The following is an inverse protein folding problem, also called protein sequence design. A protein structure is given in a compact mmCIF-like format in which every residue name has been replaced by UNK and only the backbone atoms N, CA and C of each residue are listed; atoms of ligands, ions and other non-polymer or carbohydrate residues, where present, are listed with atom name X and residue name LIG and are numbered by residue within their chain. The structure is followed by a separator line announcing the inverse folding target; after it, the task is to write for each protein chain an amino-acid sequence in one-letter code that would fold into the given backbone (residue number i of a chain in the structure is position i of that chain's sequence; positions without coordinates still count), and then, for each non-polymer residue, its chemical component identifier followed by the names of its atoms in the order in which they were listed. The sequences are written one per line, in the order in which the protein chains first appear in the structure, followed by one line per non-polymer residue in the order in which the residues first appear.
data_IF_516493975251
#
_entry.id   IF_516493975251
#
_cell.length_a   1.000
_cell.length_b   1.000
_cell.length_c   1.000
_cell.angle_alpha   90.00
_cell.angle_beta   90.00
_cell.angle_gamma   90.00
#
_symmetry.space_group_name_H-M   'P 1'
#
loop_
_entity.id
_entity.type
_entity.pdbx_description
1 polymer ?
#
# COMPACT_ATOMS: atom_id res chain seq x y z
N UNK A 1 27.32 2.81 -0.70
CA UNK A 1 26.09 3.00 0.35
C UNK A 1 25.34 2.41 0.01
N UNK A 2 24.62 0.69 1.10
CA UNK A 2 23.96 -0.24 0.75
C UNK A 2 22.49 0.64 1.23
N UNK A 3 21.65 0.66 0.12
CA UNK A 3 20.14 0.81 0.65
C UNK A 3 19.67 -0.28 0.94
N UNK A 4 18.77 -0.32 2.44
CA UNK A 4 18.07 -1.38 2.74
C UNK A 4 17.31 -2.32 2.08
N UNK A 5 17.16 -1.96 0.24
CA UNK A 5 16.53 -2.26 -0.83
C UNK A 5 15.70 -3.53 -1.03
N UNK A 6 16.21 -5.07 0.52
CA UNK A 6 15.10 -5.92 -0.03
C UNK A 6 14.06 -5.94 0.49
N UNK A 7 13.68 -5.00 1.69
CA UNK A 7 11.89 -5.46 2.07
C UNK A 7 10.89 -4.65 0.58
N UNK A 8 11.53 -3.26 0.51
CA UNK A 8 10.51 -2.57 -0.36
C UNK A 8 10.65 -2.68 -1.57
N UNK A 9 11.42 -3.77 -2.37
CA UNK A 9 11.43 -4.31 -3.55
C UNK A 9 10.63 -5.90 -3.40
N UNK A 10 10.63 -6.53 -2.55
CA UNK A 10 9.83 -7.51 -2.27
C UNK A 10 8.62 -7.35 -2.23
N UNK A 11 8.29 -6.21 -1.79
CA UNK A 11 6.18 -5.48 -1.35
C UNK A 11 5.84 -5.22 -2.62
N UNK A 12 6.75 -4.22 -3.37
CA UNK A 12 6.91 -3.55 -4.52
C UNK A 12 6.72 -5.08 -6.20
N UNK A 13 7.52 -5.31 -5.96
CA UNK A 13 7.66 -6.71 -7.00
C UNK A 13 6.45 -7.72 -6.59
N UNK A 14 6.21 -7.59 -5.50
CA UNK A 14 4.62 -8.52 -5.38
C UNK A 14 3.64 -7.77 -5.85
N UNK A 15 3.37 -7.02 -5.52
CA UNK A 15 1.60 -6.14 -5.84
C UNK A 15 2.13 -6.29 -6.94
N UNK A 16 3.21 -5.47 -7.64
CA UNK A 16 3.82 -5.62 -9.71
C UNK A 16 2.95 -6.74 -10.23
N UNK A 17 3.37 -7.89 -9.68
CA UNK A 17 3.59 -9.34 -10.61
C UNK A 17 2.02 -9.79 -10.14
N UNK A 18 1.30 -9.16 -9.34
CA UNK A 18 0.06 -9.97 -8.59
C UNK A 18 -0.79 -8.73 -8.71
N UNK A 19 -0.82 -7.73 -9.37
CA UNK A 19 -1.56 -6.26 -9.80
C UNK A 19 -3.57 -6.91 -9.80
N UNK A 20 -3.54 -8.32 -10.15
CA UNK A 20 -5.27 -8.61 -10.16
C UNK A 20 -5.92 -8.85 -8.84
N UNK A 21 -4.42 -9.27 -8.23
CA UNK A 21 -4.99 -9.52 -6.44
C UNK A 21 -5.82 -7.57 -5.79
N UNK A 22 -5.19 -7.09 -6.59
CA UNK A 22 -5.85 -5.83 -6.46
C UNK A 22 -7.13 -5.02 -7.59
N UNK A 23 -7.60 -6.29 -8.27
CA UNK A 23 -8.51 -4.79 -9.69
C UNK A 23 -9.60 -4.44 -9.13
N UNK A 24 -10.03 -4.79 -7.70
CA UNK A 24 -11.30 -3.67 -6.88
C UNK A 24 -10.40 -2.39 -6.74
N UNK A 25 -9.29 -2.13 -6.38
CA UNK A 25 -9.01 -0.94 -6.30
C UNK A 25 -8.49 -0.55 -7.51
N UNK A 26 -8.56 0.86 -7.55
CA UNK A 26 -8.33 2.00 -8.79
C UNK A 26 -7.36 2.54 -8.79
N UNK A 27 -6.43 2.56 -7.65
CA UNK A 27 -5.23 3.07 -7.32
C UNK A 27 -4.58 2.34 -5.96
N UNK A 28 -3.27 2.24 -5.90
CA UNK A 28 -2.24 1.81 -5.06
C UNK A 28 -1.16 2.30 -5.03
N UNK A 29 -1.30 2.45 -3.39
CA UNK A 29 0.44 3.22 -2.98
C UNK A 29 0.63 2.97 -1.84
N UNK A 30 2.45 2.85 -1.82
CA UNK A 30 3.29 2.16 -0.62
C UNK A 30 3.22 3.67 -0.10
N UNK A 31 3.73 4.00 1.20
CA UNK A 31 3.84 5.72 1.78
C UNK A 31 4.54 5.15 3.18
N UNK A 32 4.61 6.28 3.67
CA UNK A 32 5.25 6.46 4.61
C UNK A 32 6.86 6.09 4.98
N UNK A 33 7.27 5.50 6.29
CA UNK A 33 8.30 5.01 6.63
C UNK A 33 9.40 4.24 5.89
N UNK A 34 8.60 3.24 5.26
CA UNK A 34 9.52 2.17 4.42
C UNK A 34 10.26 3.55 3.17
N UNK A 35 9.67 4.42 2.29
CA UNK A 35 10.44 4.95 1.81
C UNK A 35 11.67 5.88 2.27
N UNK A 36 11.93 6.29 3.05
CA UNK A 36 12.89 6.86 3.68
C UNK A 36 13.84 6.27 3.96
N UNK A 37 15.07 6.82 3.21
CA UNK A 37 16.55 6.39 3.41
C UNK A 37 16.99 6.43 4.62
N UNK A 38 18.11 5.46 4.66
CA UNK A 38 18.50 5.06 6.38
C UNK A 38 17.20 5.84 7.38
N UNK A 39 16.08 5.04 7.45
CA UNK A 39 15.32 4.50 8.70
C UNK A 39 14.73 3.37 8.45
N UNK A 40 14.78 2.19 9.15
CA UNK A 40 14.24 0.91 9.01
C UNK A 40 12.63 1.00 9.73
N UNK A 41 11.86 0.74 8.23
CA UNK A 41 10.94 0.61 8.67
C UNK A 41 10.10 0.01 10.09
N UNK A 42 8.90 0.24 10.65
CA UNK A 42 8.68 -0.93 11.81
C UNK A 42 7.55 -1.35 10.92
N UNK A 43 6.63 -1.07 10.25
CA UNK A 43 5.72 -1.03 9.59
C UNK A 43 5.67 -0.70 8.19
N UNK A 44 4.63 -1.58 7.10
CA UNK A 44 4.80 -0.87 6.03
C UNK A 44 2.85 -0.55 5.46
N UNK A 45 3.22 1.11 5.18
CA UNK A 45 1.78 1.71 5.28
C UNK A 45 1.46 1.59 4.03
N UNK A 46 0.45 0.69 3.38
CA UNK A 46 -0.25 1.00 1.85
C UNK A 46 -1.55 1.45 2.24
N UNK A 47 -2.17 2.38 0.75
CA UNK A 47 -2.97 3.02 0.58
C UNK A 47 -3.52 2.88 -0.44
N UNK A 48 -4.88 2.01 -0.18
CA UNK A 48 -5.49 1.56 -1.34
C UNK A 48 -7.31 2.37 -1.60
N UNK A 49 -6.79 2.81 -2.95
CA UNK A 49 -8.21 3.56 -3.14
C UNK A 49 -8.92 2.58 -3.75
N UNK A 50 -10.41 2.74 -3.70
CA UNK A 50 -11.09 2.35 -4.35
C UNK A 50 -12.51 2.69 -5.17
N UNK A 51 -13.02 2.42 -6.23
CA UNK A 51 -14.13 2.86 -6.88
C UNK A 51 -15.22 1.94 -6.85
N UNK A 52 -16.39 2.13 -6.51
CA UNK A 52 -17.36 1.04 -6.31
C UNK A 52 -17.77 0.93 -4.81
N UNK A 53 -18.33 -0.18 -4.71
CA UNK A 53 -18.63 -0.95 -3.43
C UNK A 53 -17.86 -1.04 -2.47
N UNK A 54 -18.02 -0.64 -1.49
CA UNK A 54 -17.24 -1.15 -0.30
C UNK A 54 -17.36 -2.70 0.10
N UNK A 55 -18.48 -3.10 0.17
CA UNK A 55 -18.70 -4.85 0.61
C UNK A 55 -17.72 -5.97 0.28
N UNK A 56 -17.47 -5.50 -1.11
CA UNK A 56 -16.50 -6.18 -1.63
C UNK A 56 -15.08 -6.09 -0.90
N UNK A 57 -14.94 -5.08 -0.78
CA UNK A 57 -13.22 -4.74 -0.46
C UNK A 57 -12.72 -5.54 0.93
N UNK A 58 -13.91 -5.31 1.95
CA UNK A 58 -13.79 -6.05 3.32
C UNK A 58 -12.73 -7.42 3.38
N UNK A 59 -13.94 -7.92 2.24
CA UNK A 59 -13.60 -9.91 2.05
C UNK A 59 -11.72 -9.61 1.30
N UNK A 60 -11.48 -8.71 0.13
CA UNK A 60 -10.40 -9.10 -0.12
C UNK A 60 -9.21 -8.68 0.66
N UNK A 61 -9.61 -7.45 1.59
CA UNK A 61 -8.53 -6.53 2.64
C UNK A 61 -7.77 -7.99 3.84
N UNK A 62 -9.08 -8.31 4.13
CA UNK A 62 -8.70 -9.80 4.88
C UNK A 62 -7.80 -10.87 4.29
N UNK A 63 -7.37 -11.17 2.99
CA UNK A 63 -7.25 -12.02 1.93
C UNK A 63 -5.43 -11.54 1.98
N UNK A 64 -5.65 -10.07 1.68
CA UNK A 64 -4.53 -9.42 1.11
C UNK A 64 -3.27 -9.34 1.75
N UNK A 65 -3.63 -8.77 3.31
CA UNK A 65 -3.05 -7.93 4.40
C UNK A 65 -2.35 -9.45 4.96
N UNK A 66 -2.57 -10.76 5.39
CA UNK A 66 -1.37 -11.66 5.81
C UNK A 66 -0.79 -12.30 4.32
N UNK A 67 -1.01 -12.04 3.39
CA UNK A 67 -0.23 -12.49 2.10
C UNK A 67 1.12 -11.40 2.09
N UNK A 68 1.17 -9.93 2.30
CA UNK A 68 1.56 -9.00 2.50
C UNK A 68 2.67 -9.07 3.46
N UNK A 69 2.12 -9.59 4.85
CA UNK A 69 2.93 -9.44 6.15
C UNK A 69 3.56 -10.96 5.99
N UNK A 70 3.47 -12.05 4.78
CA UNK A 70 3.49 -13.03 5.24
C UNK A 70 5.40 -12.76 4.25
N UNK A 71 5.10 -12.15 3.30
CA UNK A 71 6.49 -11.85 2.38
C UNK A 71 7.31 -10.87 2.17
N UNK A 72 6.66 -9.82 3.33
CA UNK A 72 7.37 -8.84 3.77
C UNK A 72 7.96 -9.21 5.03
N UNK A 73 7.30 -10.12 6.25
CA UNK A 73 7.98 -10.64 7.35
C UNK A 73 7.84 -9.15 8.37
N UNK A 74 6.71 -8.81 7.65
CA UNK A 74 6.50 -7.35 8.72
C UNK A 74 4.91 -6.71 8.89
N UNK A 75 4.86 -6.27 9.79
CA UNK A 75 3.17 -5.58 9.72
C UNK A 75 2.99 -5.18 8.94
N UNK A 76 1.40 -4.97 8.14
CA UNK A 76 0.67 -3.90 7.06
C UNK A 76 0.30 -3.44 8.02
N UNK A 77 0.13 -2.14 7.48
CA UNK A 77 -0.89 -1.01 7.57
C UNK A 77 -1.71 -0.68 6.50
N UNK A 78 -2.98 -1.06 6.00
CA UNK A 78 -4.24 -0.42 5.41
C UNK A 78 -5.08 0.52 5.28
N UNK A 79 -4.72 1.58 4.85
CA UNK A 79 -5.30 2.75 5.02
C UNK A 79 -6.61 2.49 3.10
N UNK A 80 -7.48 2.57 3.89
CA UNK A 80 -8.28 2.50 2.51
C UNK A 80 -9.33 3.46 1.92
N UNK A 81 -9.38 4.09 1.62
CA UNK A 81 -10.56 5.01 0.91
C UNK A 81 -11.14 4.91 -0.34
N UNK A 82 -12.65 5.21 -0.36
CA UNK A 82 -12.97 4.91 -1.42
C UNK A 82 -12.52 6.54 -2.53
N UNK A 83 -12.56 6.83 -3.76
CA UNK A 83 -12.27 8.20 -4.21
C UNK A 83 -12.99 9.14 -3.41
N UNK A 84 -13.92 8.83 -3.78
CA UNK A 84 -14.70 10.47 -2.68
C UNK A 84 -14.01 10.77 -1.49
N UNK A 85 -13.35 9.51 -0.90
CA UNK A 85 -13.51 10.16 0.70
C UNK A 85 -11.74 10.46 0.34
N UNK A 86 -10.85 9.90 -0.53
CA UNK A 86 -9.44 10.69 -0.84
C UNK A 86 -9.74 12.24 -1.21
N UNK A 87 -10.47 12.58 -2.12
CA UNK A 87 -10.94 13.90 -2.60
C UNK A 87 -11.26 14.62 -1.35
N UNK A 88 -12.23 14.60 -0.17
CA UNK A 88 -12.76 15.45 0.94
C UNK A 88 -11.37 15.16 1.80
N UNK A 89 -10.66 14.25 2.01
CA UNK A 89 -9.76 14.27 3.11
C UNK A 89 -8.26 14.83 2.65
N UNK A 90 -8.21 14.78 0.82
CA UNK A 90 -6.64 15.15 0.42
C UNK A 90 -5.79 14.33 0.89
N UNK A 91 -5.86 13.76 1.48
CA UNK A 91 -4.88 12.44 2.02
C UNK A 91 -3.68 12.52 1.15
N UNK A 92 -3.85 12.17 -0.29
CA UNK A 92 -2.47 11.97 -0.93
C UNK A 92 -1.31 13.34 -0.93
N UNK A 93 -2.15 14.48 -1.12
CA UNK A 93 -1.83 15.58 -0.65
C UNK A 93 -1.01 16.12 0.69
N UNK A 94 -1.35 15.15 1.19
CA UNK A 94 -0.91 15.65 2.99
C UNK A 94 0.54 14.48 3.24
N UNK A 95 0.43 13.79 2.47
CA UNK A 95 0.92 12.47 3.00
C UNK A 95 2.43 13.10 1.60
N UNK A 96 2.34 13.56 0.66
CA UNK A 96 3.00 14.29 -0.36
C UNK A 96 4.55 14.67 -0.02
N UNK A 97 5.71 14.47 -0.70
CA UNK A 97 5.92 13.21 -1.92
C UNK A 97 6.62 11.95 -1.38
N UNK A 98 5.74 11.47 -0.10
CA UNK A 98 6.14 10.33 0.90
C UNK A 98 5.21 9.08 0.25
N UNK A 99 5.46 8.79 -0.84
CA UNK A 99 4.72 8.17 -1.57
C UNK A 99 4.68 7.74 -3.07
N UNK A 100 4.53 6.60 -3.09
CA UNK A 100 5.46 5.64 -4.30
C UNK A 100 3.68 4.83 -4.71
N UNK A 101 3.45 5.57 -6.17
CA UNK A 101 2.05 4.70 -6.80
C UNK A 101 2.44 3.16 -7.25
N UNK A 102 1.71 2.55 -7.03
CA UNK A 102 2.20 1.02 -7.68
C UNK A 102 0.69 0.85 -8.64
N UNK A 103 -0.23 1.29 -8.93
CA UNK A 103 -1.54 1.40 -9.77
C UNK A 103 -2.31 2.27 -9.50
#
# INVERSE_FOLDING_TARGET
MFINLNKENNIVEYIEKNITLFDSFKHVYLFGSILKINTAPDDIDILLIYSGDSSEIIYELNFIRPILETISRMSIDLTVLSVQEEKDTKFLKRISPQYLKLK
#
